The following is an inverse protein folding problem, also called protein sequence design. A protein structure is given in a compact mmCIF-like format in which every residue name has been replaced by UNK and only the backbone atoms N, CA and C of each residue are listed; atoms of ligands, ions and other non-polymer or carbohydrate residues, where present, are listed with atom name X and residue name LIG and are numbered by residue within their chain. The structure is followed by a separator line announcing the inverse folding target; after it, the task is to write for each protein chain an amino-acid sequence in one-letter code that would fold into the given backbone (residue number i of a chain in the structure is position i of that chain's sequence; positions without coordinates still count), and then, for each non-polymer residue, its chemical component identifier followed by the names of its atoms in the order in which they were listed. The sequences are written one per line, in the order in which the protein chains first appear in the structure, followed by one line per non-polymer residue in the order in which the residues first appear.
data_IF_187629151441
#
_entry.id   IF_187629151441
#
_cell.length_a   1.000
_cell.length_b   1.000
_cell.length_c   1.000
_cell.angle_alpha   90.00
_cell.angle_beta   90.00
_cell.angle_gamma   90.00
#
_symmetry.space_group_name_H-M   'P 1'
#
loop_
_entity.id
_entity.type
_entity.pdbx_description
1 polymer ?
#
# COMPACT_ATOMS: atom_id res chain seq x y z
N UNK A 1 -19.69 -1.87 -1.97
CA UNK A 1 -19.73 -0.99 -3.62
C UNK A 1 -18.42 -1.96 -4.09
N UNK A 2 -17.40 -1.44 -3.71
CA UNK A 2 -15.72 -1.85 -4.61
C UNK A 2 -16.02 -3.72 -4.96
N UNK A 3 -16.54 -4.53 -4.48
CA UNK A 3 -16.92 -5.99 -4.77
C UNK A 3 -17.65 -6.22 -5.97
N UNK A 4 -18.81 -4.99 -5.56
CA UNK A 4 -19.89 -5.50 -7.02
C UNK A 4 -19.63 -4.68 -8.02
N UNK A 5 -18.55 -3.73 -7.83
CA UNK A 5 -17.85 -2.99 -9.50
C UNK A 5 -16.67 -3.85 -10.03
N UNK A 6 -16.24 -4.78 -9.81
CA UNK A 6 -15.03 -5.72 -9.77
C UNK A 6 -15.95 -7.12 -10.42
N UNK A 7 -16.96 -7.51 -9.74
CA UNK A 7 -18.04 -8.73 -10.70
C UNK A 7 -18.64 -8.40 -11.41
N UNK A 8 -18.81 -7.05 -11.76
CA UNK A 8 -18.35 -6.06 -13.34
C UNK A 8 -17.86 -6.25 -14.25
N UNK A 9 -16.70 -6.80 -13.97
CA UNK A 9 -15.56 -6.35 -14.45
C UNK A 9 -14.59 -4.89 -14.70
N UNK A 10 -15.30 -4.21 -13.63
CA UNK A 10 -14.36 -3.19 -13.12
C UNK A 10 -12.51 -3.45 -12.64
N UNK A 11 -11.93 -3.44 -13.52
CA UNK A 11 -10.57 -3.85 -13.12
C UNK A 11 -9.57 -3.56 -11.83
N UNK A 12 -10.13 -1.79 -11.93
CA UNK A 12 -9.29 -0.97 -10.83
C UNK A 12 -10.04 -0.32 -9.99
N UNK A 13 -10.47 -0.14 -8.85
CA UNK A 13 -11.32 0.42 -8.30
C UNK A 13 -10.26 1.11 -6.71
N UNK A 14 -10.32 2.19 -6.93
CA UNK A 14 -9.68 2.97 -5.65
C UNK A 14 -10.36 3.51 -4.73
N UNK A 15 -10.09 3.59 -3.57
CA UNK A 15 -11.14 3.93 -2.65
C UNK A 15 -10.06 5.27 -1.85
N UNK A 16 -11.00 6.07 -1.69
CA UNK A 16 -9.97 7.28 -0.80
C UNK A 16 -10.68 7.56 0.57
N UNK A 17 -10.04 8.15 1.53
CA UNK A 17 -11.10 8.38 2.81
C UNK A 17 -11.33 9.80 2.40
N UNK A 18 -12.57 10.83 3.00
CA UNK A 18 -12.39 11.98 2.89
C UNK A 18 -11.42 12.66 3.89
N UNK A 19 -11.10 13.84 3.39
CA UNK A 19 -10.18 14.55 3.78
C UNK A 19 -8.73 13.99 4.23
N UNK A 20 -7.49 13.70 5.14
CA UNK A 20 -6.49 13.61 5.74
C UNK A 20 -6.64 12.96 6.85
N UNK A 21 -6.99 11.99 7.11
CA UNK A 21 -7.63 11.67 8.42
C UNK A 21 -6.31 10.71 9.33
N UNK A 22 -5.42 10.17 8.33
CA UNK A 22 -4.12 9.52 8.79
C UNK A 22 -3.17 10.62 9.32
N UNK A 23 -3.15 11.87 8.45
CA UNK A 23 -1.95 13.12 8.88
C UNK A 23 -2.24 13.84 9.97
N UNK A 24 -1.72 13.39 11.17
CA UNK A 24 -2.23 13.49 12.37
C UNK A 24 -0.48 14.48 12.81
N UNK A 25 -0.20 15.10 12.98
CA UNK A 25 0.41 16.29 13.66
C UNK A 25 0.19 16.85 14.82
N UNK A 26 -0.95 16.16 14.99
CA UNK A 26 -1.43 16.89 16.15
C UNK A 26 -2.30 16.25 16.87
N UNK A 27 -3.01 15.75 18.36
CA UNK A 27 -4.15 15.09 18.95
C UNK A 27 -4.08 13.37 18.61
N UNK A 28 -2.62 12.77 17.96
CA UNK A 28 -2.22 11.50 17.41
C UNK A 28 -3.38 10.17 18.54
N UNK A 29 -3.22 10.56 19.75
CA UNK A 29 -4.22 9.77 20.76
C UNK A 29 -5.43 9.57 20.49
N UNK A 30 -6.23 10.80 19.98
CA UNK A 30 -7.53 10.61 19.68
C UNK A 30 -8.47 11.12 18.30
N UNK A 31 -7.33 10.86 17.43
CA UNK A 31 -7.55 10.71 16.20
C UNK A 31 -7.29 9.80 15.21
N UNK A 32 -6.08 9.44 15.73
CA UNK A 32 -5.94 7.65 15.01
C UNK A 32 -7.02 6.49 15.16
N UNK A 33 -7.13 6.61 16.81
CA UNK A 33 -8.26 5.94 16.37
C UNK A 33 -9.70 5.84 15.79
N UNK A 34 -10.33 7.10 16.13
CA UNK A 34 -11.05 7.41 14.95
C UNK A 34 -11.08 7.27 13.62
N UNK A 35 -10.34 7.36 13.00
CA UNK A 35 -9.57 7.40 11.35
C UNK A 35 -9.97 5.59 11.48
N UNK A 36 -8.89 4.51 12.44
CA UNK A 36 -9.33 3.10 12.39
C UNK A 36 -10.73 2.51 12.41
N UNK A 37 -11.66 3.20 13.32
CA UNK A 37 -12.91 2.49 13.22
C UNK A 37 -13.63 2.82 12.09
N UNK A 38 -13.29 3.99 11.59
CA UNK A 38 -13.83 3.94 10.27
C UNK A 38 -13.42 3.23 9.01
N UNK A 39 -12.39 2.33 9.24
CA UNK A 39 -11.79 2.16 8.13
C UNK A 39 -11.59 0.22 8.58
N UNK A 40 -11.21 0.09 9.62
CA UNK A 40 -11.38 -1.39 9.89
C UNK A 40 -12.04 -2.59 9.86
N UNK A 41 -13.34 -2.49 10.35
CA UNK A 41 -14.55 -2.83 9.68
C UNK A 41 -14.86 -3.42 8.71
N UNK A 42 -15.14 -2.10 7.51
CA UNK A 42 -14.94 -2.15 6.00
C UNK A 42 -13.76 -2.99 5.53
N UNK A 43 -12.53 -2.89 5.67
CA UNK A 43 -11.21 -3.27 4.97
C UNK A 43 -11.41 -4.74 5.39
N UNK A 44 -11.33 -5.14 7.04
CA UNK A 44 -12.22 -6.59 7.54
C UNK A 44 -12.87 -7.08 6.35
N UNK A 45 -14.02 -6.53 5.96
CA UNK A 45 -15.70 -7.18 5.49
C UNK A 45 -15.10 -7.14 4.41
N UNK A 46 -14.47 -6.78 3.42
CA UNK A 46 -14.16 -6.36 2.00
C UNK A 46 -13.22 -7.93 1.49
N UNK A 47 -11.98 -8.12 2.46
CA UNK A 47 -11.25 -9.30 2.45
C UNK A 47 -12.25 -10.41 2.97
N UNK A 48 -12.82 -10.83 3.92
CA UNK A 48 -13.91 -11.82 4.29
C UNK A 48 -14.78 -11.79 2.76
N UNK A 49 -15.83 -10.82 2.35
CA UNK A 49 -16.73 -11.12 1.40
C UNK A 49 -15.93 -11.75 -0.14
N UNK A 50 -14.75 -11.35 -0.19
CA UNK A 50 -13.83 -11.83 -1.43
C UNK A 50 -13.58 -13.36 -1.27
N UNK A 51 -13.20 -13.82 -0.21
CA UNK A 51 -12.69 -15.16 0.43
C UNK A 51 -14.08 -15.81 0.47
N UNK A 52 -15.20 -15.36 0.80
CA UNK A 52 -16.23 -16.35 1.02
C UNK A 52 -16.86 -16.83 -0.22
N UNK A 53 -16.44 -15.73 -1.97
CA UNK A 53 -16.96 -15.92 -2.53
C UNK A 53 -16.24 -16.31 -3.80
N UNK A 54 -14.41 -17.05 -3.46
CA UNK A 54 -13.70 -17.10 -4.19
C UNK A 54 -13.19 -16.62 -4.96
N UNK A 55 -13.31 -14.97 -4.92
CA UNK A 55 -13.21 -14.44 -5.47
C UNK A 55 -11.54 -13.71 -4.95
N UNK A 56 -10.68 -14.38 -3.97
CA UNK A 56 -10.18 -13.20 -3.45
C UNK A 56 -8.50 -14.04 -4.18
N UNK A 57 -8.63 -14.93 -4.74
CA UNK A 57 -7.41 -15.31 -5.51
C UNK A 57 -6.98 -14.72 -6.58
N UNK A 58 -7.92 -13.97 -7.35
CA UNK A 58 -8.16 -13.13 -8.58
C UNK A 58 -8.05 -11.63 -8.31
N UNK A 59 -8.73 -11.35 -7.03
CA UNK A 59 -8.69 -10.01 -6.50
C UNK A 59 -7.53 -9.23 -5.85
N UNK A 60 -6.45 -8.95 -6.05
CA UNK A 60 -5.48 -7.58 -5.36
C UNK A 60 -6.33 -7.06 -4.61
N UNK A 61 -6.44 -7.16 -2.94
CA UNK A 61 -6.60 -6.01 -2.37
C UNK A 61 -5.66 -5.26 -1.55
N UNK A 62 -4.90 -4.05 -1.99
CA UNK A 62 -4.15 -3.20 -1.68
C UNK A 62 -4.83 -2.59 -0.40
N UNK A 63 -3.67 -2.21 0.83
CA UNK A 63 -4.53 -1.15 1.57
C UNK A 63 -2.88 -0.58 1.98
N UNK A 64 -2.84 0.81 1.71
CA UNK A 64 -1.42 1.84 2.31
C UNK A 64 -1.88 2.81 2.02
N UNK A 65 -0.70 4.02 3.00
CA UNK A 65 -0.13 5.91 2.24
C UNK A 65 0.73 5.73 1.81
N UNK A 66 0.82 6.88 1.00
CA UNK A 66 1.86 7.69 0.37
C UNK A 66 3.28 7.91 1.00
N UNK A 67 3.16 7.70 2.69
CA UNK A 67 4.41 7.97 3.39
C UNK A 67 4.02 7.62 4.71
N UNK A 68 5.00 7.54 5.42
CA UNK A 68 5.49 6.44 6.95
C UNK A 68 5.01 8.19 7.66
N UNK A 69 5.09 7.26 9.22
CA UNK A 69 5.26 8.83 10.38
C UNK A 69 6.55 8.46 10.93
N UNK A 70 7.50 9.34 11.46
CA UNK A 70 8.81 9.25 12.57
C UNK A 70 8.04 8.27 13.50
N UNK A 71 8.95 7.98 14.43
CA UNK A 71 8.57 7.14 15.57
C UNK A 71 8.58 8.01 16.53
N UNK A 72 8.71 9.00 16.79
CA UNK A 72 9.10 10.19 17.59
C UNK A 72 7.92 11.27 17.97
N UNK A 73 7.48 11.29 18.66
CA UNK A 73 6.38 12.39 19.24
C UNK A 73 6.51 14.06 18.44
N UNK A 74 5.90 14.79 17.63
CA UNK A 74 5.65 15.67 16.86
C UNK A 74 5.48 16.50 17.85
N UNK A 75 5.93 18.08 18.66
CA UNK A 75 5.49 18.61 19.68
C UNK A 75 5.19 18.01 21.05
N UNK A 76 4.12 18.42 21.86
CA UNK A 76 4.28 17.77 23.17
C UNK A 76 3.60 16.57 23.44
N UNK A 77 4.42 15.80 24.22
CA UNK A 77 4.45 14.56 24.04
C UNK A 77 2.59 14.03 24.54
N UNK A 78 1.83 15.06 25.34
CA UNK A 78 0.70 14.27 25.55
C UNK A 78 -0.91 14.73 24.55
N UNK A 79 -0.21 15.47 23.65
CA UNK A 79 -1.00 16.04 22.51
C UNK A 79 -0.77 16.41 20.92
N UNK A 80 0.58 15.52 21.04
CA UNK A 80 1.28 16.16 19.56
C UNK A 80 1.21 14.63 18.65
N UNK A 81 1.86 14.70 17.72
CA UNK A 81 1.19 13.72 16.36
C UNK A 81 2.53 12.91 16.01
N UNK A 82 2.83 12.95 14.97
CA UNK A 82 3.74 12.41 14.38
C UNK A 82 4.13 12.94 13.34
N UNK A 83 5.38 13.53 12.59
CA UNK A 83 5.90 14.12 11.49
C UNK A 83 5.77 12.63 10.08
N UNK A 84 5.88 13.57 9.42
CA UNK A 84 6.38 12.57 8.10
C UNK A 84 7.86 11.97 7.83
N UNK A 85 7.23 10.74 7.57
CA UNK A 85 8.78 10.22 7.17
C UNK A 85 8.63 9.18 5.68
N UNK A 86 9.81 9.80 5.20
CA UNK A 86 10.34 9.20 3.56
C UNK A 86 10.88 8.27 3.85
N UNK A 87 11.59 7.97 4.68
CA UNK A 87 12.46 6.65 4.74
C UNK A 87 12.28 5.52 5.57
N UNK A 88 10.60 4.67 5.23
CA UNK A 88 10.06 3.28 5.77
C UNK A 88 8.69 3.74 5.95
N UNK A 89 7.91 2.99 5.50
CA UNK A 89 6.73 2.50 5.71
C UNK A 89 6.19 1.35 4.78
N UNK A 90 4.85 1.03 5.77
CA UNK A 90 4.11 0.06 5.69
C UNK A 90 3.08 -0.38 4.37
N UNK A 91 2.83 -1.62 4.03
CA UNK A 91 1.63 -1.72 3.19
C UNK A 91 0.93 -2.70 3.53
N UNK A 92 -0.25 -3.11 3.36
CA UNK A 92 -0.73 -4.68 3.41
C UNK A 92 -1.04 -4.95 2.04
N UNK A 93 -1.16 -6.12 1.47
CA UNK A 93 -1.77 -6.74 0.62
C UNK A 93 -2.64 -8.02 0.77
N UNK A 94 -3.73 -8.41 -0.03
CA UNK A 94 -4.24 -9.63 0.38
C UNK A 94 -4.83 -10.23 -1.07
N UNK A 95 -4.69 -11.16 -1.35
CA UNK A 95 -5.01 -12.17 -2.46
C UNK A 95 -4.04 -11.58 -3.91
N UNK A 96 -5.23 -12.19 -4.92
CA UNK A 96 -4.40 -11.34 -5.95
C UNK A 96 -3.12 -12.01 -6.55
N UNK A 97 -2.42 -13.32 -5.86
CA UNK A 97 -1.09 -13.91 -6.06
C UNK A 97 -0.51 -13.59 -5.19
N UNK A 98 -0.79 -13.03 -3.56
CA UNK A 98 0.23 -12.75 -2.62
C UNK A 98 -0.20 -13.93 -1.88
N UNK A 99 1.70 -14.01 -1.68
CA UNK A 99 1.44 -14.97 -0.87
C UNK A 99 0.86 -15.19 0.84
N UNK A 100 0.23 -15.39 1.57
CA UNK A 100 -0.89 -15.01 2.39
C UNK A 100 0.31 -15.77 3.61
N UNK A 101 0.46 -14.92 4.76
CA UNK A 101 0.54 -14.43 6.07
C UNK A 101 2.30 -14.42 5.74
N UNK A 102 2.83 -13.86 4.98
CA UNK A 102 3.78 -13.19 5.24
C UNK A 102 4.07 -11.68 5.75
N UNK A 103 5.19 -11.78 6.18
CA UNK A 103 6.22 -10.45 6.50
C UNK A 103 7.16 -10.42 5.56
N UNK A 104 7.79 -9.00 4.75
CA UNK A 104 8.33 -8.48 3.96
C UNK A 104 9.36 -7.19 4.51
N UNK A 105 10.79 -7.28 3.98
CA UNK A 105 11.13 -6.44 4.86
C UNK A 105 11.11 -6.43 6.17
N UNK A 106 11.95 -4.87 6.67
CA UNK A 106 12.08 -4.99 8.09
C UNK A 106 12.48 -3.19 8.66
N UNK A 107 11.66 -3.02 9.59
CA UNK A 107 12.84 -1.47 9.74
C UNK A 107 13.78 -1.58 10.75
N UNK A 108 14.86 -0.62 10.70
CA UNK A 108 15.87 -0.66 11.75
C UNK A 108 15.17 -0.53 13.23
N UNK A 109 16.23 -1.09 14.35
CA UNK A 109 15.31 -0.96 15.71
C UNK A 109 14.79 -0.05 16.20
N UNK A 110 14.80 1.01 15.86
CA UNK A 110 13.97 2.94 16.57
C UNK A 110 12.58 3.24 15.51
N UNK A 111 12.65 2.20 14.23
CA UNK A 111 11.09 2.46 13.22
C UNK A 111 11.89 3.32 12.46
N UNK A 112 13.13 3.82 12.40
CA UNK A 112 13.12 5.21 11.70
C UNK A 112 12.88 4.79 10.22
N UNK A 113 13.75 3.63 9.34
CA UNK A 113 14.40 3.98 8.03
C UNK A 113 13.82 2.35 7.96
N UNK A 114 13.18 1.68 6.16
CA UNK A 114 13.48 0.64 6.46
C UNK A 114 15.72 0.06 5.80
N UNK A 115 15.55 -1.18 6.17
CA UNK A 115 16.91 -1.54 6.99
C UNK A 115 17.06 -3.29 6.03
N UNK A 116 16.28 -4.00 5.95
CA UNK A 116 16.17 -5.27 5.53
C UNK A 116 15.36 -5.14 4.47
N UNK A 117 15.50 -6.31 3.72
CA UNK A 117 14.57 -6.34 2.06
C UNK A 117 13.99 -5.42 1.81
N UNK A 118 14.50 -4.00 1.86
CA UNK A 118 14.06 -2.95 1.28
C UNK A 118 13.20 -2.84 -0.06
N UNK A 119 12.39 -2.84 -0.02
CA UNK A 119 11.22 -2.26 -1.19
C UNK A 119 11.31 -0.48 -1.57
N UNK A 120 11.87 0.26 -2.79
CA UNK A 120 11.63 1.14 -2.76
C UNK A 120 10.16 0.79 -4.27
N UNK A 121 9.31 1.97 -4.09
CA UNK A 121 8.33 2.70 -5.16
C UNK A 121 8.45 2.01 -6.13
N UNK A 122 9.39 2.07 -7.15
CA UNK A 122 9.75 1.14 -8.45
C UNK A 122 9.57 -0.26 -8.23
N UNK A 123 10.25 -0.88 -7.66
CA UNK A 123 10.05 -2.22 -6.72
C UNK A 123 8.49 -2.61 -6.52
N UNK A 124 8.10 -1.81 -5.80
CA UNK A 124 6.54 -2.04 -5.43
C UNK A 124 5.90 -2.60 -6.78
N UNK A 125 5.66 -1.06 -7.57
CA UNK A 125 4.84 -1.14 -9.10
C UNK A 125 5.50 -1.97 -9.88
N UNK A 126 6.87 -2.19 -9.96
CA UNK A 126 6.89 -3.70 -10.87
C UNK A 126 6.31 -5.07 -10.40
N UNK A 127 6.28 -4.70 -8.67
CA UNK A 127 5.68 -6.00 -8.37
C UNK A 127 3.92 -6.12 -8.47
N UNK A 128 3.04 -5.19 -8.20
CA UNK A 128 1.89 -4.82 -8.76
C UNK A 128 1.93 -5.54 -10.59
N UNK A 129 2.30 -4.80 -11.58
CA UNK A 129 2.29 -5.07 -12.81
C UNK A 129 2.80 -6.31 -12.76
N UNK A 130 3.38 -7.13 -12.76
CA UNK A 130 3.74 -8.28 -12.40
C UNK A 130 2.30 -9.24 -12.21
N UNK A 131 2.28 -8.73 -11.45
CA UNK A 131 0.64 -9.29 -10.83
C UNK A 131 -0.85 -9.59 -11.68
N UNK A 132 -0.35 -8.07 -12.40
CA UNK A 132 -1.45 -7.86 -13.84
C UNK A 132 -1.35 -8.81 -14.75
N UNK A 133 0.01 -8.96 -15.20
CA UNK A 133 0.17 -10.06 -16.21
C UNK A 133 1.07 -9.19 -17.07
N UNK A 134 1.79 -7.72 -16.70
CA UNK A 134 2.29 -6.79 -17.06
C UNK A 134 3.67 -6.82 -17.29
N UNK A 135 4.77 -6.44 -18.25
CA UNK A 135 5.91 -6.80 -17.39
C UNK A 135 6.00 -4.77 -17.38
N UNK A 136 6.81 -4.53 -16.41
CA UNK A 136 7.06 -3.18 -16.03
C UNK A 136 7.70 -2.28 -17.46
N UNK A 137 9.19 -2.98 -17.67
CA UNK A 137 10.14 -2.88 -18.59
C UNK A 137 9.13 -2.72 -20.26
N UNK A 138 8.01 -2.92 -20.48
CA UNK A 138 7.29 -2.91 -21.45
C UNK A 138 6.34 -1.68 -21.71
N UNK A 139 6.24 -1.39 -20.21
CA UNK A 139 5.23 -0.19 -19.67
C UNK A 139 5.22 0.94 -19.98
N UNK A 140 5.49 1.93 -21.08
CA UNK A 140 5.13 2.87 -21.34
C UNK A 140 4.36 3.70 -22.20
N UNK A 141 4.33 5.22 -22.11
CA UNK A 141 3.53 5.90 -22.76
C UNK A 141 4.37 7.38 -23.38
N UNK A 142 3.76 7.87 -24.80
CA UNK A 142 4.60 8.67 -25.41
C UNK A 142 4.32 10.08 -24.66
N UNK A 143 5.08 11.03 -24.78
CA UNK A 143 5.15 12.42 -24.26
C UNK A 143 5.51 13.49 -24.51
N UNK A 144 5.29 13.58 -25.54
CA UNK A 144 6.51 14.96 -26.95
C UNK A 144 7.59 14.10 -27.51
N UNK A 145 7.32 13.19 -28.00
CA UNK A 145 7.35 12.22 -28.79
C UNK A 145 8.81 11.14 -27.94
N UNK A 146 8.85 11.32 -26.69
CA UNK A 146 9.80 10.28 -26.06
C UNK A 146 8.84 9.52 -25.33
N UNK A 147 9.37 7.94 -24.72
CA UNK A 147 8.94 6.80 -24.06
C UNK A 147 9.26 7.58 -22.75
N UNK A 148 7.77 7.41 -21.99
CA UNK A 148 7.98 7.66 -20.46
C UNK A 148 7.85 6.12 -19.93
N UNK A 149 8.65 5.83 -19.11
CA UNK A 149 8.47 4.69 -18.28
C UNK A 149 7.88 4.90 -16.88
N UNK A 150 6.83 4.07 -16.79
CA UNK A 150 5.87 3.83 -15.05
C UNK A 150 6.78 3.56 -14.02
N UNK A 151 7.66 2.92 -14.33
CA UNK A 151 8.99 2.45 -13.47
C UNK A 151 9.79 3.55 -14.11
N UNK A 152 10.67 4.40 -12.82
CA UNK A 152 11.57 5.46 -13.27
C UNK A 152 13.04 5.17 -13.58
N UNK A 153 13.14 3.93 -12.40
CA UNK A 153 14.20 3.39 -12.57
C UNK A 153 14.41 1.45 -13.58
N UNK A 154 14.76 1.43 -14.75
CA UNK A 154 15.02 0.47 -15.07
C UNK A 154 15.91 -1.11 -14.23
N UNK A 155 16.26 -0.21 -13.30
CA UNK A 155 16.79 -1.31 -12.21
C UNK A 155 15.87 -1.51 -11.08
N UNK A 156 13.96 -1.26 -11.07
CA UNK A 156 12.97 -1.77 -10.22
C UNK A 156 12.91 -3.49 -10.70
N UNK A 157 13.12 -4.04 -9.57
CA UNK A 157 12.73 -5.92 -9.31
C UNK A 157 11.20 -5.97 -8.97
N UNK A 158 10.99 -6.49 -9.18
CA UNK A 158 10.14 -7.62 -8.70
C UNK A 158 10.04 -8.36 -7.23
N UNK A 159 9.51 -7.93 -6.47
CA UNK A 159 9.81 -8.59 -5.38
C UNK A 159 8.87 -10.04 -5.17
N UNK A 160 9.85 -11.70 -6.00
CA UNK A 160 9.33 -12.27 -6.04
C UNK A 160 9.03 -13.45 -4.74
N UNK A 161 9.20 -12.66 -3.70
CA UNK A 161 9.49 -13.47 -2.46
C UNK A 161 7.90 -13.28 -1.22
N UNK A 162 7.20 -12.27 -2.13
CA UNK A 162 5.81 -12.64 -2.13
C UNK A 162 5.22 -12.81 -2.54
N UNK A 163 5.27 -13.14 -3.47
CA UNK A 163 4.38 -13.70 -4.83
C UNK A 163 3.98 -15.58 -4.64
N UNK A 164 3.00 -15.73 -4.84
CA UNK A 164 2.82 -17.39 -4.47
C UNK A 164 2.75 -18.09 -5.74
#
# INVERSE_FOLDING_TARGET
IARRLVERGVRFVQLFHARQPWDNHSALLTSLPKACQKTDKPSAGLVKDLKQRGMLDEVLVHWGGEIGRLPVVEGDPKTGGRDHNGQGFSTWLAGGGIKPGTTYGQSDEVGHKAAENIVNPNDYQATIFKLFGIDHKDLYYLHNGQEQKLTVNEEAKVVEDILA
#
